data_IF_947114745004
#
_entry.id   IF_947114745004
#
_cell.length_a   1.000
_cell.length_b   1.000
_cell.length_c   1.000
_cell.angle_alpha   90.00
_cell.angle_beta   90.00
_cell.angle_gamma   90.00
#
_symmetry.space_group_name_H-M   'P 1'
#
loop_
_entity.id
_entity.type
_entity.pdbx_description
1 polymer ?
#
# COMPACT_ATOMS: atom_id res chain seq x y z
N UNK A 1 25.08 -40.05 7.89
CA UNK A 1 24.87 -38.69 8.48
C UNK A 1 24.40 -37.53 7.94
N UNK A 2 23.11 -37.95 7.22
CA UNK A 2 22.28 -37.19 7.02
C UNK A 2 20.38 -37.30 7.44
N UNK A 3 20.63 -38.43 8.48
CA UNK A 3 19.70 -38.24 9.12
C UNK A 3 18.74 -37.22 10.63
N UNK A 4 19.76 -36.19 11.06
CA UNK A 4 19.60 -35.51 11.32
C UNK A 4 18.96 -33.78 10.67
N UNK A 5 18.64 -34.15 9.35
CA UNK A 5 18.15 -32.74 8.63
C UNK A 5 16.57 -33.71 7.78
N UNK A 6 16.43 -34.75 8.36
CA UNK A 6 14.69 -35.30 8.33
C UNK A 6 14.10 -34.13 9.35
N UNK A 7 12.68 -33.98 8.56
CA UNK A 7 11.93 -33.19 9.51
C UNK A 7 10.84 -34.49 10.41
N UNK A 8 10.87 -34.49 11.94
CA UNK A 8 10.17 -34.93 12.00
C UNK A 8 8.68 -35.01 11.60
N UNK A 9 7.62 -36.24 11.84
CA UNK A 9 5.88 -35.86 11.40
C UNK A 9 5.61 -34.48 12.03
N UNK A 10 6.10 -34.07 13.43
CA UNK A 10 5.11 -32.66 13.58
C UNK A 10 5.93 -31.48 13.14
N UNK A 11 7.25 -31.44 12.68
CA UNK A 11 7.73 -30.58 11.41
C UNK A 11 6.73 -30.43 10.80
N UNK A 12 7.19 -31.38 10.07
CA UNK A 12 5.96 -31.76 8.51
C UNK A 12 4.56 -31.28 8.60
N UNK A 13 3.71 -31.77 9.76
CA UNK A 13 2.85 -30.60 9.82
C UNK A 13 2.64 -29.61 9.97
N UNK A 14 3.64 -28.17 10.70
CA UNK A 14 3.98 -27.28 10.56
C UNK A 14 4.22 -26.77 9.04
N UNK A 15 5.01 -27.21 8.33
CA UNK A 15 4.79 -27.02 6.94
C UNK A 15 3.81 -27.16 6.57
N UNK A 16 2.52 -28.14 6.35
CA UNK A 16 1.64 -28.57 5.64
C UNK A 16 0.84 -27.23 6.03
N UNK A 17 0.63 -26.97 7.82
CA UNK A 17 -0.04 -25.83 8.14
C UNK A 17 0.56 -24.18 7.68
N UNK A 18 1.88 -24.08 7.30
CA UNK A 18 2.45 -22.62 6.83
C UNK A 18 1.99 -22.69 5.50
N UNK A 19 1.24 -23.41 4.40
CA UNK A 19 0.90 -23.63 2.94
C UNK A 19 0.21 -22.35 2.66
N UNK A 20 -1.04 -22.30 3.65
CA UNK A 20 -1.26 -20.42 3.15
C UNK A 20 -0.96 -19.35 2.64
N UNK A 21 -0.04 -19.32 4.34
CA UNK A 21 0.47 -17.88 4.51
C UNK A 21 1.90 -18.24 3.20
N UNK A 22 2.25 -18.88 2.63
CA UNK A 22 3.33 -19.12 1.26
C UNK A 22 2.80 -18.71 0.21
N UNK A 23 1.46 -19.39 -0.07
CA UNK A 23 0.97 -19.08 -1.20
C UNK A 23 0.00 -17.81 -1.39
N UNK A 24 -0.50 -17.10 -0.40
CA UNK A 24 -0.67 -16.19 -0.24
C UNK A 24 0.78 -14.89 -0.78
N UNK A 25 1.88 -15.11 -0.51
CA UNK A 25 3.58 -14.48 -0.47
C UNK A 25 3.60 -14.67 -1.77
N UNK A 26 3.38 -16.07 -2.55
CA UNK A 26 4.02 -16.40 -3.90
C UNK A 26 2.79 -15.62 -4.93
N UNK A 27 1.42 -15.33 -4.59
CA UNK A 27 0.47 -15.41 -5.42
C UNK A 27 0.85 -13.54 -5.70
N UNK A 28 1.28 -12.77 -4.29
CA UNK A 28 1.52 -11.49 -4.79
C UNK A 28 2.92 -10.75 -5.41
N UNK A 29 3.72 -12.18 -4.91
CA UNK A 29 5.07 -12.09 -5.68
C UNK A 29 5.11 -12.16 -7.37
N UNK A 30 4.21 -12.87 -7.93
CA UNK A 30 3.46 -13.28 -8.89
C UNK A 30 3.00 -11.98 -9.63
N UNK A 31 2.33 -11.27 -8.97
CA UNK A 31 1.33 -10.52 -9.31
C UNK A 31 2.65 -8.80 -9.49
N UNK A 32 3.71 -8.88 -8.80
CA UNK A 32 4.16 -7.58 -8.83
C UNK A 32 5.02 -8.42 -10.10
N UNK A 33 5.95 -9.57 -10.36
CA UNK A 33 6.67 -9.45 -11.30
C UNK A 33 6.20 -9.79 -12.70
N UNK A 34 5.23 -9.66 -12.93
CA UNK A 34 4.72 -8.94 -14.03
C UNK A 34 5.45 -8.48 -14.68
N UNK A 35 6.11 -8.77 -16.21
CA UNK A 35 6.62 -8.27 -17.41
C UNK A 35 5.52 -7.31 -18.22
N UNK A 36 6.20 -6.50 -18.10
CA UNK A 36 6.19 -5.04 -19.28
C UNK A 36 4.62 -4.44 -19.01
N UNK A 37 4.42 -5.06 -17.18
CA UNK A 37 3.52 -3.74 -16.70
C UNK A 37 3.74 -2.71 -15.76
N UNK A 38 3.77 -1.78 -15.39
CA UNK A 38 4.15 -1.01 -14.63
C UNK A 38 3.16 -1.42 -13.18
N UNK A 39 3.98 -1.84 -12.21
CA UNK A 39 3.39 -2.51 -10.97
C UNK A 39 3.55 -1.46 -9.91
N UNK A 40 4.53 -0.80 -10.26
CA UNK A 40 4.41 0.76 -8.69
C UNK A 40 2.80 0.91 -8.35
N UNK A 41 2.44 0.98 -9.09
CA UNK A 41 0.43 1.36 -8.30
C UNK A 41 0.23 0.52 -7.83
N UNK A 42 0.49 -0.57 -7.93
CA UNK A 42 -0.18 -2.20 -7.35
C UNK A 42 0.58 -2.40 -6.01
N UNK A 43 1.63 -1.46 -5.97
CA UNK A 43 2.67 -1.82 -4.26
C UNK A 43 1.25 -1.46 -3.01
N UNK A 44 0.39 -0.39 -2.57
CA UNK A 44 -0.68 0.28 -1.82
C UNK A 44 -1.42 -0.95 -1.82
N UNK A 45 -2.48 -1.05 -2.47
CA UNK A 45 -3.40 -2.21 -2.75
C UNK A 45 -2.57 -3.88 -2.19
N UNK A 46 -1.81 -4.42 -3.16
CA UNK A 46 -0.84 -4.95 -2.54
C UNK A 46 -0.68 -5.52 -0.86
N UNK A 47 0.01 -4.05 -0.64
CA UNK A 47 0.29 -4.35 0.80
C UNK A 47 -1.03 -4.36 1.50
N UNK A 48 -2.21 -3.66 1.45
CA UNK A 48 -3.06 -4.10 1.98
C UNK A 48 -3.79 -5.59 1.79
N UNK A 49 -3.46 -6.26 0.63
CA UNK A 49 -3.53 -7.06 0.37
C UNK A 49 -3.16 -8.65 1.37
N UNK A 50 -2.17 -8.01 1.54
CA UNK A 50 -1.12 -8.92 2.22
C UNK A 50 -1.81 -8.83 3.86
N UNK A 51 -1.87 -7.86 4.00
CA UNK A 51 -2.70 -7.39 5.61
C UNK A 51 -3.57 -8.59 6.04
N UNK A 52 -5.11 -7.92 5.26
CA UNK A 52 -6.16 -8.74 5.54
C UNK A 52 -6.04 -10.16 4.65
N UNK A 53 -5.23 -10.65 3.92
CA UNK A 53 -4.80 -12.28 3.97
C UNK A 53 -3.90 -12.84 4.86
N UNK A 54 -3.05 -12.23 5.56
CA UNK A 54 -2.99 -12.98 6.77
C UNK A 54 -4.20 -12.69 8.13
N UNK A 55 -4.55 -11.44 7.97
CA UNK A 55 -5.65 -11.47 9.08
C UNK A 55 -6.55 -12.64 9.16
N UNK A 56 -7.33 -12.70 7.95
CA UNK A 56 -8.22 -13.99 7.52
C UNK A 56 -7.03 -15.39 7.41
N UNK A 57 -5.61 -15.81 7.41
CA UNK A 57 -5.64 -16.89 7.57
C UNK A 57 -5.05 -17.38 9.27
N UNK A 58 -4.71 -15.68 9.77
CA UNK A 58 -5.38 -15.94 11.61
C UNK A 58 -6.50 -16.44 11.85
N UNK A 59 -7.70 -15.78 11.77
CA UNK A 59 -9.19 -16.41 12.05
C UNK A 59 -9.12 -17.81 11.78
N UNK A 60 -8.65 -18.25 11.13
CA UNK A 60 -8.65 -20.02 11.41
C UNK A 60 -8.93 -20.77 12.20
N UNK A 61 -9.43 -21.20 12.61
CA UNK A 61 -9.28 -21.76 13.87
C UNK A 61 -8.51 -23.18 14.29
N UNK A 62 -7.90 -23.68 12.90
CA UNK A 62 -7.20 -25.18 12.63
C UNK A 62 -5.92 -25.16 12.55
N UNK A 63 -5.38 -23.67 12.44
CA UNK A 63 -4.25 -23.13 12.84
C UNK A 63 -3.11 -23.01 13.88
N UNK A 64 -1.94 -23.67 13.52
CA UNK A 64 -1.65 -23.08 15.25
C UNK A 64 -1.09 -22.24 15.25
N UNK A 65 -1.40 -21.36 16.82
CA UNK A 65 -0.90 -20.27 16.81
C UNK A 65 0.39 -19.87 16.56
N UNK A 66 1.18 -20.51 16.64
CA UNK A 66 2.80 -20.22 16.52
C UNK A 66 2.64 -19.60 14.56
N UNK A 67 2.21 -20.27 14.00
CA UNK A 67 1.89 -19.86 12.56
C UNK A 67 1.50 -18.07 12.81
N UNK A 68 0.41 -17.92 12.97
CA UNK A 68 -0.31 -16.94 13.56
C UNK A 68 0.63 -15.94 14.07
N UNK A 69 1.55 -16.07 15.20
CA UNK A 69 2.39 -15.05 15.29
C UNK A 69 3.69 -14.72 14.46
N UNK A 70 4.07 -16.07 13.72
CA UNK A 70 4.76 -15.99 12.79
C UNK A 70 4.77 -14.89 11.35
N UNK A 71 3.32 -15.02 10.61
CA UNK A 71 2.67 -14.63 10.34
C UNK A 71 2.96 -12.72 10.48
N UNK A 72 1.94 -12.63 11.75
CA UNK A 72 2.22 -11.20 12.42
C UNK A 72 3.74 -10.71 12.24
N UNK A 73 4.57 -11.27 12.95
CA UNK A 73 6.21 -10.75 13.32
C UNK A 73 6.73 -10.46 11.54
N UNK A 74 6.26 -11.45 10.50
CA UNK A 74 6.93 -11.52 9.34
C UNK A 74 5.72 -9.97 8.26
N UNK A 75 4.41 -9.94 8.76
CA UNK A 75 4.33 -8.45 8.87
C UNK A 75 4.67 -7.02 8.95
N UNK A 76 5.44 -7.48 10.46
CA UNK A 76 5.94 -6.14 10.86
C UNK A 76 6.93 -5.66 9.95
N UNK A 77 7.98 -6.73 10.01
CA UNK A 77 9.23 -5.93 9.15
C UNK A 77 8.51 -5.96 7.45
N UNK A 78 7.77 -6.32 6.95
CA UNK A 78 7.38 -6.32 5.62
C UNK A 78 6.66 -4.92 5.89
N UNK A 79 5.79 -4.09 6.75
CA UNK A 79 4.95 -3.17 7.41
C UNK A 79 6.40 -1.97 7.13
N UNK A 80 7.39 -2.34 8.01
CA UNK A 80 8.78 -1.27 8.14
C UNK A 80 9.08 -1.03 7.06
N UNK A 81 9.35 -1.62 6.27
CA UNK A 81 9.64 -1.47 5.27
C UNK A 81 8.73 -0.93 4.18
N UNK A 82 7.68 -0.95 3.67
CA UNK A 82 6.59 -0.63 3.53
C UNK A 82 6.38 0.96 3.80
N UNK A 83 6.58 1.12 5.31
CA UNK A 83 7.05 2.94 5.56
C UNK A 83 7.85 3.99 4.92
N UNK A 84 8.85 3.11 4.59
CA UNK A 84 9.76 3.96 4.05
C UNK A 84 9.50 4.50 2.15
N UNK A 85 8.50 3.70 1.95
CA UNK A 85 7.95 4.29 0.62
C UNK A 85 6.84 5.41 1.18
N UNK A 86 6.76 5.82 1.83
CA UNK A 86 5.80 7.18 2.40
C UNK A 86 7.00 8.02 1.81
N UNK A 87 8.46 7.99 1.40
CA UNK A 87 9.02 9.26 1.22
C UNK A 87 8.93 9.35 -0.82
N UNK A 88 8.23 8.04 -1.60
CA UNK A 88 8.42 8.30 -2.88
C UNK A 88 6.70 8.46 -3.07
N UNK A 89 6.54 9.93 -3.46
CA UNK A 89 5.38 10.65 -3.88
C UNK A 89 4.71 9.31 -5.01
N UNK A 90 5.47 8.85 -5.65
CA UNK A 90 5.02 7.93 -6.84
C UNK A 90 3.96 6.72 -6.45
N UNK A 91 3.91 6.30 -5.12
CA UNK A 91 3.12 5.50 -4.99
C UNK A 91 1.24 6.04 -4.62
N UNK A 92 1.11 7.33 -4.02
CA UNK A 92 0.27 7.97 -4.06
C UNK A 92 -0.30 8.43 -4.95
N UNK A 93 0.59 9.01 -6.05
CA UNK A 93 0.05 10.20 -7.62
C UNK A 93 -1.12 8.82 -8.16
N UNK A 94 -1.47 7.99 -7.76
CA UNK A 94 -1.98 7.32 -8.79
C UNK A 94 -3.33 7.46 -8.77
N UNK A 95 -4.00 8.45 -10.14
CA UNK A 95 -5.42 8.70 -10.53
C UNK A 95 -6.38 7.67 -9.57
N UNK A 96 -6.44 6.41 -9.33
CA UNK A 96 -7.62 5.73 -9.16
C UNK A 96 -7.38 5.35 -7.12
N UNK A 97 -6.11 5.67 -7.12
CA UNK A 97 -6.06 5.63 -5.23
C UNK A 97 -6.32 6.99 -4.66
N UNK A 98 -7.70 7.43 -5.06
CA UNK A 98 -8.48 8.96 -3.97
C UNK A 98 -8.38 8.59 -2.55
N UNK A 99 -8.70 9.16 -1.89
CA UNK A 99 -9.46 9.12 -0.59
C UNK A 99 -10.41 8.12 -0.36
N UNK A 100 -11.13 7.82 -1.44
CA UNK A 100 -12.18 7.00 -1.42
C UNK A 100 -11.95 5.64 -1.63
N UNK A 101 -10.72 5.28 -1.81
CA UNK A 101 -9.90 3.61 -1.33
C UNK A 101 -9.65 4.20 -0.27
N UNK A 102 -9.03 4.92 -0.02
CA UNK A 102 -8.36 4.90 1.25
C UNK A 102 -9.76 4.80 2.36
N UNK A 103 -10.27 4.88 2.69
CA UNK A 103 -11.77 5.34 3.01
C UNK A 103 -12.25 3.88 2.65
N UNK A 104 -12.66 2.77 1.72
CA UNK A 104 -13.23 2.05 1.62
C UNK A 104 -12.42 0.73 1.96
N UNK A 105 -10.57 0.92 1.85
CA UNK A 105 -9.95 -0.30 3.03
C UNK A 105 -10.04 -0.09 4.14
N UNK A 106 -10.73 1.09 5.01
CA UNK A 106 -11.25 1.15 5.72
C UNK A 106 -9.78 1.63 6.79
N UNK A 107 -8.72 2.26 6.28
CA UNK A 107 -7.24 2.70 6.68
C UNK A 107 -7.38 4.12 8.15
N UNK A 108 -7.04 3.98 9.04
CA UNK A 108 -7.05 4.76 10.26
C UNK A 108 -6.85 5.80 9.80
N UNK A 109 -7.53 7.06 10.31
CA UNK A 109 -7.45 8.64 9.97
C UNK A 109 -5.92 9.33 9.95
N UNK A 110 -5.06 8.43 10.88
CA UNK A 110 -3.62 8.99 10.96
C UNK A 110 -2.94 8.61 9.54
N UNK A 111 -3.06 7.79 9.18
CA UNK A 111 -2.30 7.66 7.79
C UNK A 111 -2.92 8.06 6.82
N UNK A 112 -4.67 8.46 6.64
CA UNK A 112 -4.94 9.38 6.08
C UNK A 112 -4.65 10.44 5.79
N UNK A 113 -4.50 11.35 6.84
CA UNK A 113 -3.82 12.79 7.18
C UNK A 113 -2.36 12.77 6.64
N UNK A 114 -1.66 11.70 7.06
CA UNK A 114 -0.59 11.80 6.25
C UNK A 114 -0.24 11.81 5.10
N UNK A 115 -1.32 11.00 4.09
CA UNK A 115 -1.04 10.68 2.60
C UNK A 115 -1.79 11.91 2.10
N UNK A 116 -2.83 12.78 3.16
CA UNK A 116 -3.20 14.19 2.74
C UNK A 116 -1.94 15.21 3.07
N UNK A 117 -1.23 15.70 3.74
CA UNK A 117 -0.07 16.01 4.10
C UNK A 117 1.00 15.63 2.79
N UNK A 118 1.72 14.69 2.86
CA UNK A 118 2.64 14.06 1.56
C UNK A 118 1.78 15.26 0.56
N UNK A 119 0.45 14.81 -0.15
CA UNK A 119 -0.02 15.23 -1.38
C UNK A 119 0.07 16.93 -1.07
N UNK A 120 -0.34 17.51 -0.30
CA UNK A 120 -0.36 18.70 -0.12
C UNK A 120 0.54 19.23 -0.48
N UNK A 121 1.54 18.98 0.50
CA UNK A 121 2.92 19.26 0.47
C UNK A 121 3.55 19.39 -0.91
N UNK A 122 3.57 18.29 -2.11
CA UNK A 122 3.97 18.19 -3.19
C UNK A 122 3.01 19.47 -3.90
N UNK A 123 1.61 19.42 -3.89
CA UNK A 123 1.27 20.58 -5.06
C UNK A 123 2.00 21.90 -4.37
N UNK A 124 1.84 22.26 -3.04
CA UNK A 124 2.02 23.47 -2.74
C UNK A 124 3.73 23.92 -2.96
N UNK A 125 4.34 23.18 -3.17
CA UNK A 125 5.81 22.64 -3.41
C UNK A 125 6.21 22.72 -4.61
N UNK A 126 5.74 21.54 -5.38
CA UNK A 126 5.67 21.64 -6.90
C UNK A 126 4.81 22.11 -8.22
N UNK A 127 3.65 22.18 -7.70
CA UNK A 127 2.64 22.56 -8.61
C UNK A 127 2.42 23.95 -8.61
N UNK A 128 2.09 24.53 -7.40
CA UNK A 128 1.28 26.08 -7.39
C UNK A 128 2.71 27.07 -7.75
N UNK A 129 3.93 26.97 -7.99
CA UNK A 129 4.58 28.01 -7.84
C UNK A 129 4.70 27.84 -9.41
N UNK A 130 4.39 27.17 -10.41
CA UNK A 130 4.75 27.03 -11.65
C UNK A 130 2.93 27.43 -12.02
N UNK A 131 1.76 27.10 -11.07
CA UNK A 131 0.60 28.18 -11.62
C UNK A 131 0.31 29.03 -11.60
N UNK A 132 1.09 29.81 -10.16
CA UNK A 132 1.59 31.07 -10.24
C UNK A 132 2.09 32.08 -11.47
N UNK A 133 3.14 31.10 -11.72
CA UNK A 133 3.92 31.72 -12.98
C UNK A 133 3.58 31.58 -14.37
N UNK A 134 2.34 31.22 -14.33
CA UNK A 134 1.82 30.51 -15.71
C UNK A 134 0.46 31.09 -16.01
N UNK A 135 -0.04 31.71 -14.79
CA UNK A 135 -1.47 32.89 -14.69
C UNK A 135 -0.99 33.88 -15.84
N UNK A 136 0.47 34.33 -15.93
CA UNK A 136 0.98 35.25 -16.93
C UNK A 136 1.16 34.51 -18.38
N UNK A 137 1.26 33.08 -18.27
CA UNK A 137 1.20 32.36 -20.17
C UNK A 137 0.11 31.26 -19.49
N UNK A 138 -0.77 31.02 -20.59
CA UNK A 138 -1.28 29.96 -21.05
C UNK A 138 -2.13 28.51 -20.50
N UNK A 139 -3.15 28.14 -21.14
CA UNK A 139 -4.06 27.54 -20.46
C UNK A 139 -4.20 25.94 -19.85
N UNK A 140 -2.55 25.42 -20.28
CA UNK A 140 -2.10 24.15 -19.53
C UNK A 140 -2.48 23.80 -17.72
N UNK A 141 -2.83 25.24 -16.92
CA UNK A 141 -2.93 25.17 -15.93
C UNK A 141 -4.46 24.06 -15.28
N UNK A 142 -5.24 24.11 -16.01
CA UNK A 142 -6.63 23.46 -15.92
C UNK A 142 -6.48 22.08 -15.69
N UNK A 143 -5.94 21.59 -16.34
CA UNK A 143 -5.29 19.87 -16.14
C UNK A 143 -4.91 19.67 -14.62
N UNK A 144 -4.40 20.37 -14.46
CA UNK A 144 -3.53 19.90 -13.38
C UNK A 144 -4.80 20.82 -11.81
N UNK A 145 -4.94 21.70 -12.03
CA UNK A 145 -6.40 21.95 -11.00
C UNK A 145 -7.49 21.13 -10.74
N UNK A 146 -7.68 20.48 -12.06
CA UNK A 146 -8.96 19.68 -12.19
C UNK A 146 -8.51 18.47 -11.35
N UNK A 147 -7.08 18.04 -11.81
CA UNK A 147 -6.79 16.93 -10.97
C UNK A 147 -6.40 17.18 -9.48
N UNK A 148 -6.08 17.74 -9.07
CA UNK A 148 -6.27 18.46 -7.54
C UNK A 148 -7.85 17.91 -7.18
N UNK A 149 -8.49 19.03 -7.81
CA UNK A 149 -9.89 19.29 -7.00
C UNK A 149 -10.38 17.92 -7.20
N UNK A 150 -9.97 17.02 -8.30
CA UNK A 150 -11.19 15.18 -8.24
C UNK A 150 -10.25 14.51 -6.98
N UNK A 151 -8.82 14.80 -6.92
CA UNK A 151 -8.19 13.96 -5.62
C UNK A 151 -8.32 13.94 -4.68
N UNK A 152 -8.99 15.16 -3.69
CA UNK A 152 -9.44 15.43 -2.79
C UNK A 152 -10.70 15.40 -1.74
N UNK A 153 -11.58 14.94 -2.95
CA UNK A 153 -13.20 15.36 -2.83
C UNK A 153 -13.02 17.00 -2.04
N UNK A 154 -12.25 17.74 -2.03
CA UNK A 154 -12.25 19.31 -1.17
C UNK A 154 -12.51 19.97 -1.68
N UNK A 155 -13.97 20.70 -1.47
CA UNK A 155 -14.45 22.09 -2.19
C UNK A 155 -13.83 23.21 -1.88
N UNK A 156 -13.46 23.80 -3.45
CA UNK A 156 -12.45 25.23 -3.07
C UNK A 156 -12.76 26.13 -2.03
N UNK A 157 -13.40 26.19 -1.35
CA UNK A 157 -13.27 27.02 -0.09
C UNK A 157 -12.66 27.21 0.89
N UNK A 158 -11.78 26.10 1.12
CA UNK A 158 -11.04 25.61 2.16
C UNK A 158 -9.35 26.37 1.42
N UNK A 159 -9.12 26.66 0.16
CA UNK A 159 -7.90 26.79 -0.33
C UNK A 159 -7.66 28.35 -0.51
N UNK A 160 -8.87 29.24 -0.19
CA UNK A 160 -8.84 30.81 -0.39
C UNK A 160 -8.54 31.46 0.84
N UNK A 161 -8.22 31.01 1.88
CA UNK A 161 -7.40 31.64 3.07
C UNK A 161 -6.27 31.22 3.69
#
# INVERSE_FOLDING_TARGET
KLRCFYLSDYEWKILEQMQPLFELFKNVTLRMSKKDVATIHQVIPIHDTIRTGLDKICEEEKLLKAICIAASNGFEISDKYYSLTDDSIVYFMHPSYKLAYFKQQQWEKEWMDRVLEIVNGIWKNRYLPHLNNAANAKPQVSFLIFFWNHYTDVDLELFNR
#
